data_IF_231168073376
#
_entry.id   IF_231168073376
#
_cell.length_a   1.000
_cell.length_b   1.000
_cell.length_c   1.000
_cell.angle_alpha   90.00
_cell.angle_beta   90.00
_cell.angle_gamma   90.00
#
_symmetry.space_group_name_H-M   'P 1'
#
loop_
_entity.id
_entity.type
_entity.pdbx_description
1 polymer ?
#
# COMPACT_ATOMS: atom_id res chain seq x y z
N UNK A 1 -4.83 12.44 9.21
CA UNK A 1 -4.43 13.19 8.11
C UNK A 1 -3.38 14.41 8.35
N UNK A 2 -2.54 13.93 7.59
CA UNK A 2 -1.36 14.95 7.12
C UNK A 2 -1.06 16.35 7.72
N UNK A 3 -2.43 16.87 7.46
CA UNK A 3 -2.66 18.17 7.75
C UNK A 3 -2.90 18.61 9.48
N UNK A 4 -3.93 17.51 9.69
CA UNK A 4 -4.21 17.77 11.59
C UNK A 4 -2.58 17.74 12.28
N UNK A 5 -1.68 16.87 11.73
CA UNK A 5 -0.41 16.39 12.54
C UNK A 5 0.48 17.79 12.06
N UNK A 6 0.39 18.33 11.34
CA UNK A 6 1.81 19.66 11.24
C UNK A 6 0.61 20.44 11.59
N UNK A 7 -0.24 21.08 11.47
CA UNK A 7 -1.25 22.01 12.69
C UNK A 7 -0.88 22.11 14.13
N UNK A 8 -0.93 20.31 14.88
CA UNK A 8 -0.37 20.03 16.16
C UNK A 8 1.19 20.56 16.32
N UNK A 9 1.47 20.18 15.21
CA UNK A 9 3.25 20.41 15.43
C UNK A 9 3.38 22.01 15.21
N UNK A 10 2.88 22.69 14.48
CA UNK A 10 2.68 24.32 14.51
C UNK A 10 2.51 24.78 15.97
N UNK A 11 1.50 24.28 16.30
CA UNK A 11 1.36 24.44 17.49
C UNK A 11 2.26 24.57 19.35
N UNK A 12 3.11 23.40 18.82
CA UNK A 12 4.30 23.03 19.82
C UNK A 12 5.12 23.66 19.26
N UNK A 13 5.87 24.34 18.14
CA UNK A 13 6.79 24.69 17.66
C UNK A 13 6.37 26.60 17.89
N UNK A 14 4.96 26.77 18.00
CA UNK A 14 4.68 28.38 18.33
C UNK A 14 5.40 28.68 19.35
N UNK A 15 6.42 30.29 19.28
CA UNK A 15 7.29 30.47 20.04
C UNK A 15 6.67 31.94 21.28
N UNK A 16 5.93 32.49 20.26
CA UNK A 16 5.26 33.54 20.98
C UNK A 16 4.36 33.17 22.52
N UNK A 17 4.46 33.92 23.33
CA UNK A 17 3.44 33.39 24.95
C UNK A 17 1.86 34.35 24.77
N UNK A 18 1.20 34.03 23.33
CA UNK A 18 -0.15 34.65 23.43
C UNK A 18 -0.69 33.15 22.48
N UNK A 19 -0.14 31.84 22.65
CA UNK A 19 -0.70 31.01 22.31
C UNK A 19 -2.60 30.80 22.56
N UNK A 20 -3.17 31.31 23.45
CA UNK A 20 -5.01 30.95 23.60
C UNK A 20 -5.18 32.08 22.75
N UNK A 21 -4.72 33.20 22.39
CA UNK A 21 -5.73 34.30 21.62
C UNK A 21 -4.94 33.93 20.03
N UNK A 22 -3.42 33.29 19.74
CA UNK A 22 -3.29 33.10 18.50
C UNK A 22 -3.97 32.07 18.02
N UNK A 23 -4.67 30.84 18.85
CA UNK A 23 -5.21 29.75 18.42
C UNK A 23 -6.53 29.68 18.61
N UNK A 24 -6.75 30.64 19.42
CA UNK A 24 -8.59 29.83 20.16
C UNK A 24 -8.69 28.58 20.08
N UNK A 25 -8.14 27.83 20.40
CA UNK A 25 -8.40 26.45 20.95
C UNK A 25 -9.08 26.20 22.64
N UNK A 26 -9.63 24.81 22.61
CA UNK A 26 -10.29 24.53 24.08
C UNK A 26 -9.76 22.63 24.04
N UNK A 27 -9.83 22.19 24.83
CA UNK A 27 -9.60 20.83 25.45
C UNK A 27 -11.13 20.14 24.54
N UNK A 28 -11.55 20.41 22.62
CA UNK A 28 -12.44 19.64 22.18
C UNK A 28 -11.94 19.33 21.05
N UNK A 29 -12.54 17.89 20.53
CA UNK A 29 -12.82 17.84 18.85
C UNK A 29 -13.58 18.06 18.24
N UNK A 30 -14.31 18.23 17.04
CA UNK A 30 -15.04 18.66 16.00
C UNK A 30 -14.96 17.15 15.44
N UNK A 31 -16.03 15.80 15.31
CA UNK A 31 -15.79 15.23 14.37
C UNK A 31 -17.14 14.95 13.73
N UNK A 32 -16.97 14.26 12.13
CA UNK A 32 -18.17 14.22 11.25
C UNK A 32 -18.66 12.61 11.60
N UNK A 33 -20.11 12.68 11.83
CA UNK A 33 -20.30 11.39 11.78
C UNK A 33 -21.56 11.24 11.14
N UNK A 34 -21.67 10.15 9.95
CA UNK A 34 -22.73 10.25 9.02
C UNK A 34 -23.55 11.44 9.10
N UNK A 35 -22.90 12.30 8.38
CA UNK A 35 -23.20 14.17 8.26
C UNK A 35 -23.36 14.96 9.27
N UNK A 36 -23.53 14.41 10.56
CA UNK A 36 -23.93 15.29 11.92
C UNK A 36 -22.44 15.45 12.44
N UNK A 37 -22.04 17.30 12.43
CA UNK A 37 -21.21 17.76 13.40
C UNK A 37 -21.50 17.41 14.80
N UNK A 38 -20.42 16.66 15.28
CA UNK A 38 -20.28 16.36 17.34
C UNK A 38 -19.00 17.31 17.12
N UNK A 39 -19.08 18.10 19.08
CA UNK A 39 -17.93 18.89 19.43
C UNK A 39 -17.53 17.40 20.69
N UNK A 40 -16.73 16.76 20.86
CA UNK A 40 -16.47 15.70 22.04
C UNK A 40 -15.17 16.50 22.67
N UNK A 41 -15.59 16.37 24.23
CA UNK A 41 -14.17 16.76 24.86
C UNK A 41 -13.19 15.35 25.02
N UNK A 42 -12.11 16.26 24.79
CA UNK A 42 -11.11 15.19 25.13
C UNK A 42 -10.26 15.14 26.71
N UNK A 43 -11.08 15.71 27.48
CA UNK A 43 -10.46 15.82 28.80
C UNK A 43 -11.96 16.46 29.43
N UNK A 44 -12.51 16.21 30.65
CA UNK A 44 -13.05 16.08 31.54
C UNK A 44 -13.47 17.93 31.97
N UNK A 45 -14.52 18.36 31.17
CA UNK A 45 -14.61 19.81 31.26
C UNK A 45 -13.60 20.58 30.40
N UNK A 46 -13.19 19.77 29.48
CA UNK A 46 -12.48 20.07 28.30
C UNK A 46 -12.70 21.68 27.25
N UNK A 47 -14.32 21.83 27.62
CA UNK A 47 -14.89 23.05 26.99
C UNK A 47 -14.54 24.61 27.36
N UNK A 48 -14.21 24.46 28.47
CA UNK A 48 -13.70 24.91 29.46
C UNK A 48 -12.33 25.42 29.70
N UNK A 49 -11.57 24.39 29.27
CA UNK A 49 -10.01 24.75 29.57
C UNK A 49 -9.57 25.23 28.23
N UNK A 50 -9.39 26.75 27.97
CA UNK A 50 -8.47 27.13 27.25
C UNK A 50 -7.16 26.50 26.81
N UNK A 51 -6.41 26.51 25.99
CA UNK A 51 -5.06 25.34 25.26
C UNK A 51 -4.45 27.10 25.03
N UNK A 52 -3.15 26.80 26.12
CA UNK A 52 -2.44 28.00 26.26
C UNK A 52 -0.86 27.43 26.57
N UNK A 53 0.63 28.80 26.50
CA UNK A 53 1.89 28.15 26.50
C UNK A 53 2.34 26.93 27.21
N UNK A 54 1.33 26.75 28.85
CA UNK A 54 1.39 25.50 29.76
C UNK A 54 1.00 24.23 29.21
N UNK A 55 -0.25 24.13 28.84
CA UNK A 55 -0.60 22.73 28.17
C UNK A 55 -0.80 22.89 27.19
N UNK A 56 -0.66 23.09 26.08
CA UNK A 56 -0.64 22.92 24.39
C UNK A 56 0.22 21.55 24.11
N UNK A 57 1.13 21.03 24.85
CA UNK A 57 1.79 19.40 25.38
C UNK A 57 0.49 18.49 25.32
N UNK A 58 -0.35 18.66 26.51
CA UNK A 58 -1.40 18.10 26.68
C UNK A 58 -2.35 18.25 25.75
N UNK A 59 -2.76 19.55 25.25
CA UNK A 59 -4.40 18.82 24.42
C UNK A 59 -3.59 18.22 23.24
N UNK A 60 -1.99 18.30 22.79
CA UNK A 60 -2.03 17.76 21.74
C UNK A 60 -1.73 15.86 21.91
N UNK A 61 -0.98 15.77 23.09
CA UNK A 61 -1.17 14.60 23.35
C UNK A 61 -2.88 14.03 23.68
N UNK A 62 -3.60 14.20 24.03
CA UNK A 62 -4.84 13.91 24.44
C UNK A 62 -5.58 14.03 22.83
N UNK A 63 -5.71 14.98 21.77
CA UNK A 63 -5.62 15.12 20.53
C UNK A 63 -5.35 13.53 19.98
N UNK A 64 -4.25 13.14 20.35
CA UNK A 64 -3.38 12.05 19.61
C UNK A 64 -4.01 10.95 20.08
N UNK A 65 -3.94 10.86 21.41
CA UNK A 65 -4.87 9.56 22.21
C UNK A 65 -5.92 9.53 21.84
N UNK A 66 -6.65 10.54 21.22
CA UNK A 66 -8.56 10.47 20.88
C UNK A 66 -8.87 9.79 19.42
N UNK A 67 -7.46 10.36 18.92
CA UNK A 67 -7.74 9.65 17.53
C UNK A 67 -6.85 8.66 17.10
N UNK A 68 -6.16 8.08 17.37
CA UNK A 68 -5.27 6.79 17.13
C UNK A 68 -5.87 5.50 18.44
N UNK A 69 -6.72 5.81 19.75
CA UNK A 69 -6.76 4.67 20.41
C UNK A 69 -7.99 4.94 20.35
N UNK A 70 -8.87 6.19 21.30
CA UNK A 70 -10.38 6.62 21.54
C UNK A 70 -11.20 6.15 20.64
N UNK A 71 -11.65 7.08 19.75
CA UNK A 71 -12.44 7.22 18.54
C UNK A 71 -12.42 5.87 18.08
N UNK A 72 -11.15 4.71 17.79
CA UNK A 72 -11.34 3.96 17.13
C UNK A 72 -11.43 2.90 18.08
N UNK A 73 -11.89 2.72 19.14
CA UNK A 73 -11.26 1.59 20.49
C UNK A 73 -11.99 0.31 20.02
N UNK A 74 -13.64 0.73 19.79
CA UNK A 74 -14.48 -0.83 19.54
C UNK A 74 -14.19 -1.16 18.05
N UNK A 75 -13.62 -0.89 17.54
CA UNK A 75 -13.69 -1.57 16.13
C UNK A 75 -12.44 -1.91 16.18
N UNK A 76 -11.01 -1.41 16.53
CA UNK A 76 -9.89 -2.17 17.29
C UNK A 76 -9.88 -3.24 17.54
N UNK A 77 -10.39 -3.02 19.15
CA UNK A 77 -10.54 -4.17 19.94
C UNK A 77 -11.23 -5.43 19.38
N UNK A 78 -12.11 -5.33 18.27
CA UNK A 78 -12.96 -6.32 17.36
C UNK A 78 -11.23 -6.80 16.55
N UNK A 79 -11.01 -5.83 15.45
CA UNK A 79 -9.75 -6.17 14.93
C UNK A 79 -8.70 -7.39 15.56
N UNK A 80 -8.29 -6.54 16.28
CA UNK A 80 -7.54 -7.26 17.59
C UNK A 80 -7.38 -8.40 18.04
N UNK A 81 -8.85 -8.84 18.63
CA UNK A 81 -9.02 -10.01 18.66
C UNK A 81 -9.43 -10.77 18.02
N UNK A 82 -9.83 -10.52 16.49
CA UNK A 82 -9.57 -11.12 15.18
C UNK A 82 -8.26 -11.88 14.80
N UNK A 83 -7.56 -10.69 14.90
CA UNK A 83 -6.18 -11.11 14.40
C UNK A 83 -5.36 -11.83 15.17
N UNK A 84 -5.39 -12.08 16.68
CA UNK A 84 -4.99 -12.96 17.48
C UNK A 84 -5.36 -14.03 17.72
N UNK A 85 -6.29 -14.56 17.12
CA UNK A 85 -7.25 -15.69 17.16
C UNK A 85 -6.30 -16.74 16.43
N UNK A 86 -5.85 -16.31 15.45
CA UNK A 86 -5.12 -16.31 14.44
C UNK A 86 -3.55 -16.49 14.18
N UNK A 87 -2.86 -15.20 14.39
CA UNK A 87 -1.45 -14.39 14.64
C UNK A 87 -0.62 -14.37 15.64
N UNK A 88 -1.81 -14.53 16.88
CA UNK A 88 -1.11 -14.45 18.26
C UNK A 88 -0.48 -15.33 18.67
N UNK A 89 0.14 -14.84 19.82
CA UNK A 89 1.70 -15.43 20.63
C UNK A 89 2.49 -15.32 20.78
N UNK A 90 3.56 -15.63 21.29
CA UNK A 90 4.83 -14.87 21.97
C UNK A 90 5.39 -14.72 20.75
N UNK A 91 5.54 -15.27 19.31
CA UNK A 91 6.65 -14.78 18.24
C UNK A 91 5.91 -13.31 18.11
N UNK A 92 4.11 -13.03 18.11
CA UNK A 92 3.96 -11.06 17.34
C UNK A 92 4.71 -10.19 18.66
N UNK A 93 5.47 -10.68 19.82
CA UNK A 93 5.74 -10.07 20.89
C UNK A 93 7.00 -9.65 20.74
N UNK A 94 7.67 -10.73 19.75
CA UNK A 94 9.10 -10.26 19.16
C UNK A 94 9.29 -8.70 17.62
N UNK A 95 8.33 -8.66 17.15
CA UNK A 95 7.69 -8.14 16.57
C UNK A 95 8.36 -6.36 16.87
N UNK A 96 9.40 -5.56 15.99
CA UNK A 96 9.08 -4.38 16.00
C UNK A 96 7.37 -4.10 14.76
N UNK A 97 7.22 -2.45 15.29
CA UNK A 97 5.85 -2.26 14.25
C UNK A 97 6.22 -2.32 12.66
N UNK A 98 7.30 -2.22 12.22
CA UNK A 98 8.01 -2.22 10.53
C UNK A 98 7.92 -3.51 10.52
N UNK A 99 8.42 -4.61 11.06
CA UNK A 99 8.44 -5.79 10.58
C UNK A 99 7.29 -6.58 10.40
N UNK A 100 6.13 -6.20 11.59
CA UNK A 100 5.42 -6.81 11.68
C UNK A 100 4.34 -6.21 9.92
N UNK A 101 4.29 -4.92 9.70
CA UNK A 101 4.05 -4.45 8.65
C UNK A 101 4.78 -5.05 7.58
N UNK A 102 5.94 -5.23 7.12
CA UNK A 102 6.15 -5.91 6.54
C UNK A 102 5.99 -7.58 5.97
N UNK A 103 5.77 -7.76 7.18
CA UNK A 103 5.75 -9.51 6.99
C UNK A 103 3.73 -9.31 6.38
N UNK A 104 3.26 -8.51 6.95
CA UNK A 104 1.56 -8.40 6.34
C UNK A 104 1.55 -8.26 4.82
N UNK A 105 2.26 -6.88 4.29
CA UNK A 105 2.24 -6.27 3.09
C UNK A 105 3.69 -6.54 2.08
N UNK A 106 4.63 -7.21 2.63
CA UNK A 106 6.23 -7.61 2.11
C UNK A 106 7.30 -6.31 2.20
N UNK A 107 8.05 -6.53 1.32
CA UNK A 107 9.15 -5.44 1.15
C UNK A 107 8.98 -5.06 -0.60
N UNK A 108 10.42 -4.21 -0.78
CA UNK A 108 10.66 -3.58 -1.52
C UNK A 108 12.03 -3.56 -2.41
N UNK A 109 12.38 -5.00 -1.51
CA UNK A 109 14.06 -5.39 -2.00
C UNK A 109 14.10 -6.21 -3.39
N UNK A 110 13.61 -5.75 -4.37
CA UNK A 110 13.37 -6.22 -5.93
C UNK A 110 14.88 -6.83 -6.04
N UNK A 111 14.74 -7.96 -6.93
CA UNK A 111 15.47 -8.89 -7.32
C UNK A 111 14.73 -9.65 -8.72
N UNK A 112 14.50 -8.53 -9.56
CA UNK A 112 14.30 -9.17 -10.95
C UNK A 112 14.98 -10.13 -11.60
N UNK A 113 16.28 -10.58 -11.44
CA UNK A 113 17.09 -11.80 -11.96
C UNK A 113 16.47 -13.34 -11.11
N UNK A 114 16.16 -12.91 -9.68
CA UNK A 114 15.13 -14.32 -8.86
C UNK A 114 13.80 -14.57 -9.51
N UNK A 115 13.35 -13.48 -9.81
CA UNK A 115 11.88 -13.22 -10.33
C UNK A 115 11.73 -14.09 -12.22
N UNK A 116 13.08 -13.93 -12.90
CA UNK A 116 12.91 -14.56 -14.23
C UNK A 116 13.32 -16.05 -13.71
N UNK A 117 14.18 -16.02 -13.32
CA UNK A 117 14.89 -17.38 -12.91
C UNK A 117 13.73 -18.18 -12.11
N UNK A 118 12.96 -18.05 -11.36
CA UNK A 118 11.54 -18.66 -10.71
C UNK A 118 10.38 -18.69 -11.71
N UNK A 119 10.39 -18.26 -12.90
CA UNK A 119 9.62 -18.25 -13.53
C UNK A 119 9.17 -19.74 -14.18
N UNK A 120 7.68 -19.95 -14.39
CA UNK A 120 7.35 -21.52 -14.73
C UNK A 120 6.43 -20.87 -16.26
N UNK A 121 6.83 -21.98 -17.06
CA UNK A 121 6.21 -21.38 -18.14
C UNK A 121 5.49 -22.66 -18.59
N UNK A 122 3.75 -22.42 -19.26
CA UNK A 122 2.96 -23.60 -19.63
C UNK A 122 2.69 -23.49 -20.85
N UNK A 123 2.47 -24.80 -21.31
CA UNK A 123 1.84 -25.16 -22.46
C UNK A 123 2.84 -25.22 -23.20
N UNK A 124 3.20 -24.46 -24.55
CA UNK A 124 4.63 -24.42 -25.59
C UNK A 124 5.17 -23.15 -25.42
N UNK A 125 5.36 -22.59 -24.08
CA UNK A 125 6.40 -21.75 -23.27
C UNK A 125 7.20 -22.25 -22.47
N UNK A 126 8.58 -22.17 -23.01
CA UNK A 126 9.60 -22.49 -22.23
C UNK A 126 10.49 -21.44 -22.32
N UNK A 127 11.93 -21.49 -21.45
CA UNK A 127 12.37 -20.94 -21.21
C UNK A 127 13.45 -20.12 -22.49
N UNK A 128 13.69 -20.57 -23.64
CA UNK A 128 14.10 -20.43 -24.76
C UNK A 128 13.43 -20.07 -26.13
N UNK A 129 11.82 -20.18 -25.60
CA UNK A 129 10.92 -19.72 -26.69
C UNK A 129 11.48 -18.15 -26.98
N UNK A 130 11.04 -17.68 -28.47
CA UNK A 130 11.08 -16.66 -28.97
C UNK A 130 10.22 -15.59 -27.83
N UNK A 131 9.33 -15.59 -28.13
CA UNK A 131 8.61 -14.13 -27.43
C UNK A 131 8.65 -14.45 -26.02
N UNK A 132 9.09 -15.39 -25.31
CA UNK A 132 10.00 -15.81 -23.89
C UNK A 132 11.01 -14.97 -23.76
N UNK A 133 11.97 -14.89 -24.69
CA UNK A 133 13.00 -14.07 -24.99
C UNK A 133 12.75 -13.02 -25.00
N UNK A 134 11.86 -12.57 -26.13
CA UNK A 134 11.63 -11.24 -25.99
C UNK A 134 10.70 -10.27 -24.96
N UNK A 135 10.05 -11.17 -24.25
CA UNK A 135 9.79 -10.31 -22.71
C UNK A 135 10.65 -10.65 -21.99
N UNK A 136 11.67 -11.52 -21.82
CA UNK A 136 12.60 -10.70 -20.66
C UNK A 136 13.60 -9.77 -21.00
N UNK A 137 13.86 -9.81 -22.52
CA UNK A 137 14.63 -8.77 -23.03
C UNK A 137 13.68 -7.24 -22.91
N UNK A 138 12.60 -7.33 -23.01
CA UNK A 138 11.48 -6.02 -23.08
C UNK A 138 11.36 -5.78 -21.58
N UNK A 139 11.30 -6.60 -20.35
CA UNK A 139 11.22 -6.46 -19.60
C UNK A 139 12.01 -5.98 -18.61
N UNK A 140 13.36 -6.55 -18.94
CA UNK A 140 14.89 -5.80 -18.05
C UNK A 140 15.13 -4.39 -19.02
N UNK A 141 14.79 -4.36 -20.03
CA UNK A 141 15.15 -3.25 -20.74
C UNK A 141 14.21 -1.57 -20.04
N UNK A 142 13.14 -2.21 -19.14
CA UNK A 142 11.71 -1.25 -18.65
C UNK A 142 12.35 -0.50 -17.29
N UNK A 143 12.30 0.92 -17.01
CA UNK A 143 12.51 1.64 -16.18
C UNK A 143 11.87 0.69 -14.59
N UNK A 144 12.82 0.83 -13.52
CA UNK A 144 12.31 0.78 -12.28
C UNK A 144 11.07 0.79 -11.88
N UNK A 145 10.29 1.89 -12.10
CA UNK A 145 8.62 2.63 -11.98
C UNK A 145 7.65 1.38 -13.19
N UNK A 146 8.15 1.13 -13.76
CA UNK A 146 7.72 0.31 -15.02
C UNK A 146 7.31 -1.16 -14.71
N UNK A 147 8.64 -1.49 -13.58
CA UNK A 147 8.90 -3.06 -13.64
C UNK A 147 7.87 -2.95 -12.37
N UNK A 148 8.00 -2.25 -11.32
CA UNK A 148 6.87 -1.74 -10.22
C UNK A 148 5.64 -2.08 -10.44
N UNK A 149 4.84 -1.01 -11.68
CA UNK A 149 3.90 -0.76 -12.40
C UNK A 149 3.43 -2.49 -12.89
N UNK A 150 4.40 -3.33 -13.62
CA UNK A 150 3.95 -4.77 -14.29
C UNK A 150 3.95 -5.21 -13.00
N UNK A 151 4.71 -5.66 -11.90
CA UNK A 151 4.37 -6.56 -10.34
C UNK A 151 2.40 -6.04 -9.93
N UNK A 152 2.41 -4.54 -10.21
CA UNK A 152 0.89 -4.52 -9.94
C UNK A 152 0.24 -5.06 -10.50
N UNK A 153 0.14 -4.74 -12.03
CA UNK A 153 -0.53 -5.39 -12.91
C UNK A 153 -0.61 -7.01 -12.57
N UNK A 154 0.57 -7.37 -12.40
CA UNK A 154 0.69 -9.06 -12.26
C UNK A 154 -0.40 -9.42 -10.84
N UNK A 155 0.34 -8.77 -9.86
CA UNK A 155 0.08 -9.39 -8.82
C UNK A 155 -1.28 -8.66 -7.75
N UNK A 156 -1.32 -7.75 -8.20
CA UNK A 156 -2.16 -6.19 -7.53
C UNK A 156 -1.59 -5.55 -6.43
N UNK A 157 -0.10 -5.93 -6.32
CA UNK A 157 0.96 -4.97 -5.67
C UNK A 157 1.88 -4.70 -5.83
N UNK A 158 2.20 -3.56 -5.49
CA UNK A 158 3.98 -3.65 -5.72
C UNK A 158 4.79 -3.86 -5.06
N UNK A 159 4.62 -4.42 -3.61
CA UNK A 159 5.50 -5.37 -2.80
C UNK A 159 5.88 -6.67 -3.34
N UNK A 160 6.82 -7.10 -2.56
CA UNK A 160 6.97 -8.55 -3.01
C UNK A 160 7.14 -9.52 -1.65
N UNK A 161 7.15 -11.03 -1.90
CA UNK A 161 6.67 -11.81 -0.17
C UNK A 161 8.66 -11.60 0.67
N UNK A 162 8.14 -11.44 1.90
CA UNK A 162 9.13 -11.25 2.83
C UNK A 162 10.63 -12.25 2.28
N UNK A 163 10.31 -13.46 1.63
CA UNK A 163 11.33 -14.19 1.38
C UNK A 163 11.72 -14.16 0.09
N UNK A 164 11.39 -13.00 -0.70
CA UNK A 164 12.20 -12.12 -2.00
C UNK A 164 11.28 -12.79 -3.23
N UNK A 165 11.79 -12.41 -3.92
CA UNK A 165 10.72 -12.49 -5.35
C UNK A 165 10.88 -13.78 -6.15
N UNK A 166 12.40 -14.95 -5.52
CA UNK A 166 12.01 -16.26 -5.96
C UNK A 166 10.48 -16.89 -5.52
N UNK A 167 9.61 -16.68 -4.34
CA UNK A 167 8.83 -16.81 -3.92
C UNK A 167 6.68 -16.42 -4.46
N UNK A 168 7.49 -15.19 -5.59
CA UNK A 168 6.14 -14.50 -6.01
C UNK A 168 5.68 -15.86 -7.21
N UNK A 169 6.24 -16.70 -7.46
CA UNK A 169 5.48 -18.06 -8.21
C UNK A 169 4.92 -17.50 -9.72
N UNK A 170 6.18 -16.62 -10.42
CA UNK A 170 5.17 -16.43 -11.52
C UNK A 170 5.26 -17.32 -12.76
N UNK A 171 3.81 -17.52 -13.51
CA UNK A 171 3.83 -18.68 -14.01
C UNK A 171 3.51 -17.57 -15.74
N UNK A 172 3.78 -17.95 -16.61
CA UNK A 172 3.65 -17.22 -18.39
C UNK A 172 2.66 -18.57 -18.95
N UNK A 173 1.77 -18.51 -19.38
CA UNK A 173 1.21 -19.25 -20.53
C UNK A 173 0.74 -18.39 -21.72
N UNK A 174 0.91 -19.08 -23.18
CA UNK A 174 0.27 -18.71 -24.36
C UNK A 174 -1.09 -18.71 -23.95
N UNK A 175 -1.59 -17.39 -24.99
CA UNK A 175 -3.03 -17.67 -25.59
C UNK A 175 -2.64 -16.73 -26.72
N UNK A 176 -4.21 -17.28 -27.59
CA UNK A 176 -4.51 -16.86 -28.63
C UNK A 176 -4.31 -14.99 -29.43
N UNK A 177 -5.10 -14.86 -30.36
CA UNK A 177 -5.01 -13.39 -30.72
C UNK A 177 -3.67 -12.59 -31.57
N UNK A 178 -2.45 -13.25 -30.86
CA UNK A 178 -1.56 -12.75 -31.55
C UNK A 178 -1.13 -11.00 -31.19
N UNK A 179 -0.40 -10.38 -32.20
CA UNK A 179 -0.22 -9.15 -32.58
C UNK A 179 -1.46 -7.87 -31.87
N UNK A 180 -2.70 -9.25 -31.77
CA UNK A 180 -4.31 -7.97 -31.80
C UNK A 180 -4.61 -8.10 -30.32
N UNK A 181 -3.77 -9.04 -29.42
CA UNK A 181 -4.20 -9.18 -28.04
C UNK A 181 -3.21 -8.68 -26.89
N UNK A 182 -4.09 -8.03 -26.24
CA UNK A 182 -3.00 -7.36 -25.10
C UNK A 182 -2.76 -8.75 -23.81
N UNK A 183 -1.59 -8.74 -23.01
CA UNK A 183 -1.52 -9.50 -22.50
C UNK A 183 -2.38 -9.56 -21.32
N UNK A 184 -3.02 -10.83 -20.52
CA UNK A 184 -4.17 -10.50 -19.24
C UNK A 184 -3.32 -11.20 -18.35
N UNK A 185 -3.72 -10.84 -17.10
CA UNK A 185 -2.83 -10.83 -15.47
C UNK A 185 -3.94 -11.30 -15.04
N UNK A 186 -3.90 -12.50 -14.41
CA UNK A 186 -4.45 -13.55 -13.34
C UNK A 186 -4.02 -13.35 -11.90
N UNK A 187 -4.35 -12.03 -11.34
CA UNK A 187 -3.57 -11.87 -10.01
C UNK A 187 -3.65 -12.81 -8.89
N UNK A 188 -4.53 -13.30 -8.86
CA UNK A 188 -5.16 -14.42 -7.39
C UNK A 188 -3.93 -16.10 -7.97
N UNK A 189 -3.37 -15.77 -8.92
CA UNK A 189 -2.56 -16.50 -9.89
C UNK A 189 -1.09 -16.34 -10.06
N UNK A 190 -0.64 -14.92 -9.89
CA UNK A 190 0.14 -14.59 -10.52
C UNK A 190 0.61 -15.05 -12.13
N UNK A 191 -0.38 -15.80 -12.54
CA UNK A 191 -0.36 -15.70 -13.88
C UNK A 191 -0.23 -14.95 -15.11
N UNK A 192 0.56 -14.84 -16.29
CA UNK A 192 0.53 -13.78 -17.18
C UNK A 192 0.07 -14.88 -18.37
N UNK A 193 -0.85 -14.54 -19.12
CA UNK A 193 -1.77 -15.08 -20.76
C UNK A 193 -0.80 -14.13 -21.19
N UNK A 194 0.06 -14.01 -21.97
CA UNK A 194 1.14 -13.93 -23.14
C UNK A 194 1.10 -14.10 -24.37
N UNK A 195 0.09 -13.09 -25.40
CA UNK A 195 -0.20 -13.94 -26.64
C UNK A 195 1.27 -14.22 -27.89
N UNK A 196 1.10 -15.17 -28.39
CA UNK A 196 2.60 -15.11 -29.55
C UNK A 196 2.86 -13.96 -30.80
N UNK A 197 3.49 -12.94 -29.71
CA UNK A 197 3.82 -11.87 -30.80
C UNK A 197 4.83 -12.24 -31.54
N UNK A 198 4.45 -11.33 -33.04
CA UNK A 198 5.57 -11.38 -34.14
C UNK A 198 6.73 -10.90 -34.13
N UNK A 199 7.16 -10.03 -33.27
CA UNK A 199 8.47 -8.97 -32.90
C UNK A 199 8.79 -8.87 -31.24
N UNK A 200 9.90 -8.39 -31.43
CA UNK A 200 9.82 -8.11 -29.80
C UNK A 200 9.31 -6.60 -29.65
N UNK A 201 9.09 -5.36 -30.65
CA UNK A 201 8.30 -4.42 -30.59
C UNK A 201 6.76 -4.39 -30.17
N UNK A 202 6.28 -5.17 -31.35
CA UNK A 202 5.02 -5.39 -30.88
C UNK A 202 4.83 -5.89 -29.32
N UNK A 203 5.30 -6.53 -28.64
CA UNK A 203 5.34 -7.17 -27.51
C UNK A 203 5.68 -6.00 -26.40
N UNK A 204 6.51 -4.97 -26.68
CA UNK A 204 6.96 -3.83 -25.89
C UNK A 204 6.08 -2.95 -25.91
N UNK A 205 5.14 -2.79 -27.02
CA UNK A 205 4.09 -1.82 -27.36
C UNK A 205 2.63 -2.20 -26.59
N UNK A 206 2.60 -3.90 -26.55
CA UNK A 206 1.27 -4.18 -25.86
C UNK A 206 1.89 -4.78 -24.42
N UNK A 207 2.77 -4.64 -23.65
CA UNK A 207 2.87 -5.02 -22.83
C UNK A 207 3.04 -3.51 -21.89
N UNK A 208 3.55 -2.55 -22.78
CA UNK A 208 3.09 -1.17 -22.02
C UNK A 208 1.97 -0.91 -21.93
N UNK A 209 1.32 -1.02 -23.04
CA UNK A 209 -0.03 -0.43 -23.33
C UNK A 209 -1.30 -1.52 -22.14
N UNK A 210 -0.99 -2.73 -22.05
CA UNK A 210 -1.13 -3.63 -20.55
C UNK A 210 -1.11 -2.96 -19.03
N UNK A 211 0.48 -2.35 -19.31
CA UNK A 211 0.41 -1.89 -17.79
C UNK A 211 0.59 -0.38 -17.77
N UNK A 212 -0.07 0.97 -18.31
CA UNK A 212 -0.46 1.49 -18.49
C UNK A 212 -2.10 1.36 -18.32
N UNK A 213 -2.59 0.79 -18.66
CA UNK A 213 -4.43 0.53 -18.57
C UNK A 213 -4.57 -0.64 -17.65
N UNK A 214 -4.14 -0.86 -16.37
CA UNK A 214 -4.89 -1.70 -15.49
C UNK A 214 -5.60 -1.48 -14.32
N UNK A 215 -5.39 0.39 -14.41
CA UNK A 215 -6.19 0.79 -13.74
C UNK A 215 -7.37 1.30 -14.08
N UNK A 216 -8.61 0.23 -14.14
CA UNK A 216 -9.82 0.61 -14.55
C UNK A 216 -10.66 -0.67 -15.07
N UNK A 217 -11.80 -0.63 -14.01
CA UNK A 217 -13.32 -1.39 -14.88
C UNK A 217 -13.95 -1.10 -16.40
N UNK A 218 -12.82 -0.92 -17.22
CA UNK A 218 -13.19 -0.39 -18.52
C UNK A 218 -13.43 -2.06 -19.24
N UNK A 219 -14.39 -2.52 -19.17
CA UNK A 219 -15.33 -3.43 -19.67
C UNK A 219 -14.39 -3.30 -21.64
N UNK A 220 -13.53 -4.36 -21.92
CA UNK A 220 -13.59 -4.26 -23.48
C UNK A 220 -14.78 -5.47 -23.78
#
# INVERSE_FOLDING_TARGET
MPDVGRNLQLLLDYTEDDVEDAFCLNFTVTVENFGATEVLELVRDGMDISVNNSNRLEYVNAYVDYIFNMSVAELFDAFYAGFHKVCGGKVLELFQPSELQAMVIGNTNYDWKELEMGTEYKGEYWREHPTIKFFWEVFHELPLEKKKQFLLFLTGSDRIPILGMKNLALVIQPTGGGDQYLPVAHTCFNLLDLPKYSSKEVLEEKLIQAINHYEGFNLV
#
